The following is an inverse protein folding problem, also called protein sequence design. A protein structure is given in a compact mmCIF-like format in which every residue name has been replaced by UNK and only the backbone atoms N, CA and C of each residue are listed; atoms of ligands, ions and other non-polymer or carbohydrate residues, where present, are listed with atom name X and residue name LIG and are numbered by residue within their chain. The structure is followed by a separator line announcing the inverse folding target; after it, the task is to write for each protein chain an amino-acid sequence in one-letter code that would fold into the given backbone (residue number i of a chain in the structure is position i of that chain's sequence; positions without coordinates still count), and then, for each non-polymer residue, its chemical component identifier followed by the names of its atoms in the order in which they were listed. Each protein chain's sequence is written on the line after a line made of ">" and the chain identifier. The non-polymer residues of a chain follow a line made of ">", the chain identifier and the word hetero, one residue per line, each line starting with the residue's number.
data_IF_873223094168
#
_entry.id   IF_873223094168
#
_cell.length_a   1.000
_cell.length_b   1.000
_cell.length_c   1.000
_cell.angle_alpha   90.00
_cell.angle_beta   90.00
_cell.angle_gamma   90.00
#
_symmetry.space_group_name_H-M   'P 1'
#
loop_
_entity.id
_entity.type
_entity.pdbx_description
1 polymer ?
#
# COMPACT_ATOMS: atom_id res chain seq x y z
N UNK A 1 -6.44 10.62 14.65
CA UNK A 1 -4.92 10.48 15.15
C UNK A 1 -4.61 9.15 15.00
N UNK A 2 -4.50 8.90 13.40
CA UNK A 2 -3.78 7.45 12.82
C UNK A 2 -2.18 7.34 14.02
N UNK A 3 -1.59 7.60 14.86
CA UNK A 3 -0.60 7.86 15.12
C UNK A 3 0.16 5.85 14.93
N UNK A 4 1.25 5.95 14.17
CA UNK A 4 1.72 4.72 14.08
C UNK A 4 1.22 3.69 15.09
N UNK A 5 0.80 2.54 14.87
CA UNK A 5 0.93 1.24 15.72
C UNK A 5 2.33 0.96 15.88
N UNK A 6 2.57 1.01 17.39
CA UNK A 6 4.16 0.21 17.28
C UNK A 6 3.83 -1.41 16.70
N UNK A 7 4.88 -1.28 15.72
CA UNK A 7 4.99 -2.66 15.25
C UNK A 7 5.03 -4.34 16.13
N UNK A 8 4.86 -4.20 17.63
CA UNK A 8 5.06 -4.95 18.61
C UNK A 8 4.18 -6.44 18.76
N UNK A 9 3.08 -6.44 17.86
CA UNK A 9 2.62 -7.65 17.92
C UNK A 9 2.29 -7.40 16.18
N UNK A 10 2.51 -7.51 15.16
CA UNK A 10 1.98 -7.82 14.07
C UNK A 10 1.35 -9.13 14.19
N UNK A 11 0.40 -9.82 13.88
CA UNK A 11 -0.10 -11.02 13.43
C UNK A 11 -0.10 -11.21 12.33
N UNK A 12 1.10 -12.19 12.24
CA UNK A 12 0.99 -12.58 10.79
C UNK A 12 0.05 -13.78 10.29
N UNK A 13 -0.41 -13.36 8.86
CA UNK A 13 -1.03 -14.49 8.58
C UNK A 13 -0.66 -16.13 8.49
N UNK A 14 -1.33 -16.89 9.13
CA UNK A 14 -0.65 -18.45 9.58
C UNK A 14 -1.14 -19.03 8.26
N UNK A 15 0.00 -20.00 7.33
CA UNK A 15 -0.48 -20.62 5.97
C UNK A 15 -1.40 -21.33 6.43
N UNK A 16 -1.47 -21.96 6.84
CA UNK A 16 -2.79 -23.02 7.09
C UNK A 16 -3.87 -22.83 7.33
N UNK A 17 -4.38 -21.11 7.85
CA UNK A 17 -5.20 -20.77 8.16
C UNK A 17 -5.88 -19.74 6.73
N UNK A 18 -4.56 -19.37 6.30
CA UNK A 18 -5.18 -18.80 4.81
C UNK A 18 -5.48 -19.92 3.81
N UNK A 19 -5.02 -20.68 3.75
CA UNK A 19 -5.60 -21.66 2.61
C UNK A 19 -6.94 -22.29 3.02
N UNK A 20 -6.96 -22.65 4.73
CA UNK A 20 -8.68 -22.93 5.13
C UNK A 20 -9.47 -22.12 4.68
N UNK A 21 -9.32 -20.63 4.91
CA UNK A 21 -10.35 -19.97 4.23
C UNK A 21 -10.53 -19.58 2.98
N UNK A 22 -9.74 -19.97 2.26
CA UNK A 22 -9.47 -19.83 0.34
C UNK A 22 -10.14 -20.69 0.10
N UNK A 23 -10.21 -22.10 0.78
CA UNK A 23 -10.78 -23.45 0.51
C UNK A 23 -12.11 -23.37 0.55
N UNK A 24 -12.81 -22.86 1.78
CA UNK A 24 -13.85 -23.06 2.25
C UNK A 24 -14.85 -21.75 2.11
N UNK A 25 -14.59 -21.02 1.60
CA UNK A 25 -15.29 -19.88 0.93
C UNK A 25 -14.76 -19.72 -0.45
N UNK A 26 -15.92 -18.51 -1.26
CA UNK A 26 -15.69 -18.68 -2.90
C UNK A 26 -15.37 -16.86 -2.65
N UNK A 27 -14.09 -16.96 -2.35
CA UNK A 27 -13.10 -15.28 -2.14
C UNK A 27 -12.36 -15.27 -3.84
N UNK A 28 -12.61 -14.06 -4.32
CA UNK A 28 -11.92 -13.80 -5.41
C UNK A 28 -10.32 -13.47 -5.34
N UNK A 29 -10.24 -12.84 -3.85
CA UNK A 29 -8.15 -12.86 -4.07
C UNK A 29 -8.58 -12.61 -1.81
N UNK A 30 -6.83 -12.99 -1.54
CA UNK A 30 -7.07 -12.92 0.01
C UNK A 30 -6.04 -11.80 0.39
N UNK A 31 -6.19 -11.09 1.06
CA UNK A 31 -5.01 -10.39 2.23
C UNK A 31 -4.37 -10.73 3.08
N UNK A 32 -3.24 -10.66 3.06
CA UNK A 32 -2.55 -11.28 3.74
C UNK A 32 -1.14 -10.48 4.74
N UNK A 33 -1.36 -10.83 6.60
CA UNK A 33 -0.41 -10.01 6.46
C UNK A 33 1.23 -10.73 6.59
N UNK A 34 2.07 -10.27 6.08
CA UNK A 34 3.90 -10.80 6.08
C UNK A 34 4.65 -9.83 6.58
N UNK A 35 4.10 -8.53 7.47
CA UNK A 35 5.50 -7.73 7.82
C UNK A 35 4.57 -6.31 7.52
N UNK A 36 3.49 -6.42 7.01
CA UNK A 36 2.64 -5.30 6.38
C UNK A 36 1.85 -4.92 7.54
N UNK A 37 2.03 -3.38 7.72
CA UNK A 37 1.00 -2.51 8.32
C UNK A 37 -0.03 -1.43 7.77
N UNK A 38 -1.03 -0.87 8.50
CA UNK A 38 -1.38 0.35 7.47
C UNK A 38 -0.86 1.40 7.98
N UNK A 39 -0.80 3.06 7.35
CA UNK A 39 -0.35 4.31 8.11
C UNK A 39 1.30 4.37 7.41
N UNK A 40 2.11 5.24 8.47
CA UNK A 40 3.55 5.51 8.44
C UNK A 40 3.88 4.49 9.29
N UNK A 41 5.23 3.64 8.81
CA UNK A 41 6.02 2.85 9.36
C UNK A 41 6.88 3.79 10.31
N UNK A 42 7.49 3.48 12.05
CA UNK A 42 8.12 4.13 12.63
C UNK A 42 9.12 3.90 12.69
N UNK A 43 9.45 2.55 11.79
CA UNK A 43 10.94 1.94 10.83
C UNK A 43 10.77 1.56 10.01
N UNK A 44 11.49 0.96 9.39
CA UNK A 44 11.53 0.09 7.77
C UNK A 44 10.83 -0.73 7.94
N UNK A 45 9.26 -1.10 7.11
CA UNK A 45 9.11 -2.45 7.59
C UNK A 45 9.97 -3.71 6.49
N UNK A 46 10.25 -5.13 7.21
CA UNK A 46 10.68 -6.04 6.79
C UNK A 46 9.63 -6.65 6.20
N UNK A 47 9.43 -7.34 4.99
CA UNK A 47 8.47 -8.52 4.56
C UNK A 47 8.98 -9.63 4.45
N UNK A 48 8.17 -10.39 5.24
CA UNK A 48 8.74 -12.33 5.54
C UNK A 48 8.27 -12.79 4.04
N UNK A 49 9.39 -12.92 3.23
CA UNK A 49 9.03 -13.36 2.08
C UNK A 49 9.00 -15.08 2.58
N UNK A 50 9.43 -15.74 3.39
CA UNK A 50 9.46 -17.22 3.80
C UNK A 50 7.80 -17.39 3.91
N UNK A 51 7.53 -16.62 5.16
CA UNK A 51 5.84 -16.59 4.75
C UNK A 51 4.74 -16.44 3.26
N UNK A 52 5.06 -15.47 2.97
CA UNK A 52 4.79 -15.46 1.76
C UNK A 52 4.74 -16.72 0.90
N UNK A 53 6.13 -16.85 1.14
CA UNK A 53 6.24 -18.55 -0.60
C UNK A 53 5.28 -19.66 -0.05
N UNK A 54 5.20 -19.71 1.72
CA UNK A 54 4.60 -20.34 1.84
C UNK A 54 3.16 -20.63 2.16
N UNK A 55 2.22 -19.09 2.23
CA UNK A 55 1.18 -18.78 1.76
C UNK A 55 1.05 -19.10 0.40
N UNK A 56 2.05 -18.84 -0.64
CA UNK A 56 1.44 -18.85 -1.98
C UNK A 56 1.44 -20.40 -2.36
N UNK A 57 2.10 -21.15 -1.99
CA UNK A 57 2.32 -22.82 -1.73
C UNK A 57 0.87 -23.34 -1.99
N UNK A 58 0.17 -22.98 -0.70
CA UNK A 58 -1.31 -23.34 -0.08
C UNK A 58 -2.33 -22.78 -0.97
N UNK A 59 -1.98 -21.54 -1.22
CA UNK A 59 -3.65 -20.38 -1.21
C UNK A 59 -3.33 -20.73 -3.08
N UNK A 60 -4.31 -20.46 -3.74
CA UNK A 60 -4.69 -20.54 -5.56
C UNK A 60 -5.70 -19.14 -5.74
N UNK A 61 -6.29 -18.50 -4.84
CA UNK A 61 -6.74 -17.06 -5.41
C UNK A 61 -5.28 -15.89 -5.22
N UNK A 62 -5.98 -15.20 -6.20
CA UNK A 62 -4.89 -13.96 -6.06
C UNK A 62 -4.73 -13.49 -4.92
N UNK A 63 -2.91 -13.05 -3.84
CA UNK A 63 -2.61 -12.69 -2.72
C UNK A 63 -2.63 -11.14 -2.93
N UNK A 64 -3.48 -10.68 -2.09
CA UNK A 64 -3.20 -9.08 -1.74
C UNK A 64 -2.38 -8.59 -0.88
N UNK A 65 -1.56 -7.45 -0.93
CA UNK A 65 -0.84 -6.72 -0.13
C UNK A 65 -1.57 -5.40 0.30
N UNK A 66 -2.00 -5.55 1.91
CA UNK A 66 -2.49 -3.78 2.22
C UNK A 66 -1.33 -3.04 2.75
N UNK A 67 -1.53 -1.76 3.56
CA UNK A 67 -0.59 -0.70 4.06
C UNK A 67 1.18 -0.32 3.00
N UNK A 68 0.64 -0.62 1.67
CA UNK A 68 2.09 -0.50 0.92
C UNK A 68 2.62 0.77 1.33
N UNK A 69 2.02 1.98 1.93
CA UNK A 69 2.33 3.12 2.23
C UNK A 69 4.21 3.04 2.86
N UNK A 70 5.10 3.17 2.68
CA UNK A 70 6.52 3.41 3.02
C UNK A 70 7.11 2.04 3.21
N UNK A 71 6.39 0.95 2.63
CA UNK A 71 7.46 -0.28 2.38
C UNK A 71 8.28 0.19 1.35
N UNK A 72 9.27 -0.30 1.07
CA UNK A 72 10.67 -0.10 0.40
C UNK A 72 10.11 -1.04 -0.94
N UNK A 73 10.61 -0.50 -2.06
CA UNK A 73 10.25 -0.53 -2.91
C UNK A 73 10.96 -1.66 -3.95
N UNK A 74 11.96 -1.93 -3.64
CA UNK A 74 12.25 -3.71 -3.78
C UNK A 74 11.90 -4.69 -3.09
N UNK A 75 10.88 -4.43 -1.90
CA UNK A 75 10.91 -5.24 -1.26
C UNK A 75 9.00 -5.34 -1.88
N UNK A 76 8.54 -4.37 -2.29
CA UNK A 76 7.18 -4.43 -3.20
C UNK A 76 7.26 -5.40 -4.39
N UNK A 77 8.43 -5.13 -5.34
CA UNK A 77 8.58 -5.74 -6.34
C UNK A 77 8.59 -7.23 -6.09
N UNK A 78 9.84 -7.37 -5.05
CA UNK A 78 10.04 -9.09 -4.46
C UNK A 78 8.62 -9.74 -4.40
N UNK A 79 7.35 -9.28 -3.41
CA UNK A 79 6.51 -9.80 -2.87
C UNK A 79 5.93 -9.90 -4.39
N UNK A 80 5.72 -8.79 -5.53
CA UNK A 80 4.63 -9.15 -6.78
C UNK A 80 5.39 -10.02 -7.38
N UNK A 81 6.77 -10.10 -7.64
CA UNK A 81 7.08 -11.34 -8.54
C UNK A 81 7.19 -12.87 -7.69
N UNK A 82 7.07 -12.67 -6.24
CA UNK A 82 6.30 -14.15 -5.38
C UNK A 82 5.01 -14.47 -5.22
N UNK A 83 3.80 -13.44 -5.88
CA UNK A 83 3.08 -14.09 -6.04
C UNK A 83 1.77 -13.30 -5.53
N UNK A 84 2.29 -11.92 -4.65
CA UNK A 84 1.15 -10.75 -5.29
C UNK A 84 0.43 -9.85 -6.29
N UNK A 85 -0.42 -10.14 -6.12
CA UNK A 85 -1.27 -9.48 -7.46
C UNK A 85 -1.64 -8.08 -7.00
N UNK A 86 -2.12 -7.32 -6.09
CA UNK A 86 -2.54 -6.21 -6.03
C UNK A 86 -1.99 -6.04 -4.61
N UNK A 87 -1.57 -4.56 -4.64
CA UNK A 87 -1.10 -3.63 -3.10
C UNK A 87 -1.57 -2.58 -3.61
N UNK A 88 -2.29 -2.16 -2.21
CA UNK A 88 -2.83 -0.71 -1.62
C UNK A 88 -2.12 0.53 -1.24
N UNK A 89 -2.33 1.37 -1.29
CA UNK A 89 -1.84 2.70 -1.12
C UNK A 89 -2.55 3.91 -0.94
N UNK A 90 -2.51 4.02 0.19
CA UNK A 90 -3.59 5.04 1.00
C UNK A 90 -2.78 6.22 1.42
N UNK A 91 -2.69 6.23 2.90
CA UNK A 91 -1.38 7.40 3.38
C UNK A 91 -0.64 7.99 2.73
N UNK A 92 0.05 7.59 2.06
CA UNK A 92 0.94 8.13 0.76
C UNK A 92 0.21 9.03 -0.18
N UNK A 93 -0.48 8.75 -0.90
CA UNK A 93 -1.74 9.74 -1.73
C UNK A 93 -2.24 10.89 -0.98
N UNK A 94 -2.67 10.41 -0.09
CA UNK A 94 -3.52 11.74 0.57
C UNK A 94 -2.64 12.53 1.52
N UNK A 95 -1.30 11.74 1.88
CA UNK A 95 -0.27 13.02 2.47
C UNK A 95 -0.05 13.81 1.14
N UNK A 96 0.43 13.32 -0.35
CA UNK A 96 1.13 14.22 -0.93
C UNK A 96 -0.21 15.54 -1.39
N UNK A 97 -1.42 14.97 -1.49
CA UNK A 97 -2.63 16.02 -1.59
C UNK A 97 -2.85 17.29 -0.49
N UNK A 98 -2.62 16.42 0.54
CA UNK A 98 -2.83 17.46 1.67
C UNK A 98 -1.77 18.24 1.67
N UNK A 99 -0.30 17.92 1.86
CA UNK A 99 0.61 18.64 1.50
C UNK A 99 0.59 19.89 0.52
N UNK A 100 0.39 19.42 -0.27
CA UNK A 100 0.28 20.68 -1.57
C UNK A 100 -0.27 21.70 -1.52
N UNK A 101 -1.41 20.88 -0.98
CA UNK A 101 -2.95 22.00 -0.53
C UNK A 101 -2.44 23.23 0.30
N UNK A 102 -1.61 22.49 1.46
CA UNK A 102 -0.84 23.66 2.67
C UNK A 102 0.32 24.42 2.05
N UNK A 103 1.07 23.65 0.90
CA UNK A 103 2.41 24.14 -0.06
C UNK A 103 1.41 25.97 -0.82
N UNK A 104 0.06 25.33 -1.19
CA UNK A 104 -0.35 26.20 -2.44
C UNK A 104 -1.05 27.11 -1.59
N UNK A 105 -1.60 27.16 -0.16
CA UNK A 105 -1.91 28.23 0.33
C UNK A 105 -0.62 28.89 1.47
N UNK A 106 -0.16 28.64 2.00
CA UNK A 106 1.63 28.96 1.89
C UNK A 106 1.99 30.16 1.22
N UNK A 107 1.90 29.59 -0.22
CA UNK A 107 2.54 30.48 -1.55
C UNK A 107 1.17 31.51 -1.87
N UNK A 108 0.51 31.17 -1.64
CA UNK A 108 -1.16 32.46 -1.81
C UNK A 108 -1.87 32.53 -0.70
N UNK A 109 -1.47 33.47 0.00
CA UNK A 109 -2.48 33.40 1.65
C UNK A 109 -3.70 33.62 1.54
N UNK A 110 -4.05 34.44 0.83
CA UNK A 110 -4.50 35.76 -0.17
C UNK A 110 -6.22 34.64 -0.70
N UNK A 111 -5.60 33.33 -1.03
CA UNK A 111 -5.99 32.93 -2.35
C UNK A 111 -7.81 32.23 -1.52
N UNK A 112 -9.19 32.30 -2.51
CA UNK A 112 -10.50 31.80 -2.13
C UNK A 112 -10.72 30.84 -2.52
N UNK A 113 -10.16 30.80 -4.33
CA UNK A 113 -10.37 29.68 -5.41
C UNK A 113 -10.31 28.41 -4.71
N UNK A 114 -11.16 27.56 -4.14
CA UNK A 114 -11.04 26.16 -3.69
C UNK A 114 -11.23 25.37 -4.74
N UNK A 115 -11.16 25.86 -6.42
CA UNK A 115 -10.46 24.72 -7.67
C UNK A 115 -9.20 24.85 -7.76
N UNK A 116 -8.97 26.06 -7.33
CA UNK A 116 -7.33 25.99 -8.07
C UNK A 116 -6.71 25.30 -7.07
N UNK A 117 -6.90 25.36 -5.47
CA UNK A 117 -6.18 25.07 -4.89
C UNK A 117 -6.57 22.95 -4.59
N UNK A 118 -7.63 22.49 -5.05
CA UNK A 118 -7.98 21.61 -5.03
C UNK A 118 -7.57 20.85 -6.61
N UNK A 119 -7.26 21.69 -7.03
CA UNK A 119 -6.82 21.38 -8.61
C UNK A 119 -5.03 21.42 -8.85
N UNK A 120 -4.26 21.99 -7.88
CA UNK A 120 -2.93 21.73 -7.62
C UNK A 120 -3.25 20.70 -6.83
N UNK A 121 -3.68 20.44 -5.60
CA UNK A 121 -2.96 18.90 -4.69
C UNK A 121 -3.74 17.99 -5.22
N UNK A 122 -4.80 17.75 -6.83
CA UNK A 122 -4.95 16.80 -7.05
C UNK A 122 -3.77 16.32 -7.99
N UNK A 123 -2.92 17.44 -8.76
CA UNK A 123 -2.09 16.92 -9.39
C UNK A 123 -0.61 16.74 -8.96
N UNK A 124 -0.28 16.74 -7.78
CA UNK A 124 0.65 16.16 -6.78
C UNK A 124 -0.04 14.99 -6.44
N UNK A 125 -1.12 14.72 -6.13
CA UNK A 125 -1.52 13.38 -5.83
C UNK A 125 -1.38 12.39 -6.93
N UNK A 126 -2.01 13.14 -8.42
CA UNK A 126 -1.72 12.65 -9.37
C UNK A 126 -0.40 11.52 -9.69
N UNK A 127 0.79 12.47 -9.65
CA UNK A 127 2.47 12.05 -9.72
C UNK A 127 2.17 11.24 -8.96
N UNK A 128 2.07 11.51 -7.31
CA UNK A 128 2.16 9.67 -6.59
C UNK A 128 1.37 9.02 -6.87
N UNK A 129 0.49 8.64 -7.42
CA UNK A 129 -0.23 7.36 -8.01
C UNK A 129 0.18 6.98 -9.43
N UNK A 130 1.19 7.86 -10.20
CA UNK A 130 2.01 7.33 -11.44
C UNK A 130 3.03 6.85 -10.63
N UNK A 131 4.05 7.12 -9.53
CA UNK A 131 4.80 6.61 -9.13
C UNK A 131 4.63 5.32 -8.05
N UNK A 132 3.88 5.15 -7.80
CA UNK A 132 3.00 3.97 -6.88
C UNK A 132 2.80 2.84 -8.57
N UNK A 133 2.44 3.37 -9.39
CA UNK A 133 2.12 2.38 -10.97
C UNK A 133 3.66 1.89 -10.96
N UNK A 134 4.42 2.27 -11.15
CA UNK A 134 6.08 1.88 -11.86
C UNK A 134 6.53 1.29 -10.57
N UNK A 135 6.56 1.37 -9.29
CA UNK A 135 6.70 1.00 -8.09
C UNK A 135 6.51 -0.37 -8.56
N UNK A 136 4.70 -0.64 -9.08
CA UNK A 136 3.82 -2.15 -8.91
C UNK A 136 4.59 -2.68 -10.37
N UNK A 137 5.13 -2.34 -10.91
CA UNK A 137 5.56 -2.61 -12.37
C UNK A 137 4.58 -2.95 -13.27
N UNK A 138 3.76 -1.91 -13.17
CA UNK A 138 2.27 -2.08 -14.02
C UNK A 138 1.96 -0.96 -15.19
N UNK A 139 3.02 -0.66 -15.75
CA UNK A 139 3.35 0.78 -16.59
C UNK A 139 3.67 -0.27 -17.55
N UNK A 140 2.98 -0.06 -18.80
CA UNK A 140 2.45 -0.32 -20.62
C UNK A 140 2.10 -1.69 -20.29
N UNK A 141 1.48 -2.25 -19.21
CA UNK A 141 0.67 -3.57 -19.47
C UNK A 141 -0.65 -3.33 -19.60
N UNK A 142 -1.20 -2.47 -20.79
CA UNK A 142 -2.59 -2.41 -20.96
C UNK A 142 -2.78 -1.85 -22.69
#
# INVERSE_FOLDING_TARGET
>A
SEMGEKLDRVYMTDPQEAARIANETDIDCLAVAIGNAHGFYVEDPKLDFTRLDEIRKLVKVPLVLHGGTGIPEDQIQKAITMGISKVNFSSVLRRAYIDRAHEYLNEKPDEISIMDIMSSAKESMKKKVEECILMCMCDHKY
#
